data_IF_504294513118
#
_entry.id   IF_504294513118
#
_cell.length_a   1.000
_cell.length_b   1.000
_cell.length_c   1.000
_cell.angle_alpha   90.00
_cell.angle_beta   90.00
_cell.angle_gamma   90.00
#
_symmetry.space_group_name_H-M   'P 1'
#
loop_
_entity.id
_entity.type
_entity.pdbx_description
1 polymer ?
#
# COMPACT_ATOMS: atom_id res chain seq x y z
N UNK A 1 4.79 -13.31 -33.41
CA UNK A 1 3.77 -13.30 -32.56
C UNK A 1 3.68 -12.08 -31.18
N UNK A 2 3.03 -11.45 -31.33
CA UNK A 2 3.15 -9.71 -30.84
C UNK A 2 2.86 -10.26 -29.43
N UNK A 3 3.66 -10.20 -28.22
CA UNK A 3 3.12 -10.27 -26.95
C UNK A 3 2.24 -8.56 -26.72
N UNK A 4 1.04 -9.54 -26.79
CA UNK A 4 -0.29 -8.79 -26.58
C UNK A 4 -0.05 -8.09 -25.10
N UNK A 5 0.93 -7.09 -25.12
CA UNK A 5 0.63 -6.26 -23.41
C UNK A 5 -0.16 -5.51 -23.04
N UNK A 6 -1.31 -6.05 -22.75
CA UNK A 6 -2.49 -5.71 -21.93
C UNK A 6 -2.18 -4.19 -21.15
N UNK A 7 -2.42 -3.44 -21.63
CA UNK A 7 -2.07 -2.20 -20.78
C UNK A 7 -3.02 -2.21 -19.09
N UNK A 8 -2.64 -2.47 -17.98
CA UNK A 8 -2.92 -3.40 -16.85
C UNK A 8 -2.55 -2.05 -15.96
N UNK A 9 -3.43 -0.53 -16.55
CA UNK A 9 -3.62 0.27 -15.87
C UNK A 9 -4.41 0.62 -14.87
N UNK A 10 -4.65 -0.59 -13.89
CA UNK A 10 -5.85 -0.83 -13.65
C UNK A 10 -5.42 -1.29 -11.88
N UNK A 11 -5.83 -0.20 -10.64
CA UNK A 11 -5.42 -0.44 -9.64
C UNK A 11 -6.19 -1.95 -8.83
N UNK A 12 -5.57 -2.76 -8.67
CA UNK A 12 -6.28 -3.97 -8.43
C UNK A 12 -7.64 -4.04 -7.19
N UNK A 13 -7.57 -2.90 -6.36
CA UNK A 13 -8.42 -2.60 -4.79
C UNK A 13 -9.34 -1.43 -4.90
N UNK A 14 -10.03 -1.62 -4.52
CA UNK A 14 -11.26 -0.53 -4.75
C UNK A 14 -10.98 -0.07 -3.20
N UNK A 15 -10.64 1.58 -3.63
CA UNK A 15 -10.59 2.35 -2.82
C UNK A 15 -12.04 3.75 -1.92
N UNK A 16 -12.70 3.17 -2.56
CA UNK A 16 -14.25 4.04 -2.26
C UNK A 16 -14.70 3.65 -0.93
N UNK A 17 -14.51 4.47 -0.49
CA UNK A 17 -15.19 5.01 0.85
C UNK A 17 -14.14 3.96 1.73
N UNK A 18 -12.58 4.15 1.03
CA UNK A 18 -11.47 3.48 2.29
C UNK A 18 -10.82 4.83 3.02
N UNK A 19 -10.24 4.51 3.89
CA UNK A 19 -9.64 5.57 4.82
C UNK A 19 -7.81 5.56 3.92
N UNK A 20 -7.44 7.14 3.70
CA UNK A 20 -5.95 7.05 3.64
C UNK A 20 -5.58 7.38 5.17
N UNK A 21 -5.01 6.44 5.39
CA UNK A 21 -3.94 7.01 7.25
C UNK A 21 -3.06 7.47 7.50
N UNK A 22 -1.95 7.26 6.66
CA UNK A 22 -0.88 7.80 7.24
C UNK A 22 0.14 7.77 6.03
N UNK A 23 0.69 9.08 5.41
CA UNK A 23 1.64 9.15 4.16
C UNK A 23 3.19 9.35 4.87
N UNK A 24 4.26 7.98 4.37
CA UNK A 24 5.41 8.31 4.39
C UNK A 24 6.03 8.33 3.66
N UNK A 25 6.85 9.77 3.52
CA UNK A 25 7.92 10.50 2.33
C UNK A 25 9.60 9.25 2.64
N UNK A 26 9.53 8.57 1.38
CA UNK A 26 10.85 7.95 0.89
C UNK A 26 11.80 8.56 0.75
N UNK A 27 11.60 9.86 -0.23
CA UNK A 27 12.50 10.73 -0.60
C UNK A 27 11.81 11.88 -1.10
N UNK A 28 12.07 13.20 -1.55
CA UNK A 28 11.60 14.29 -1.82
C UNK A 28 10.87 13.98 -3.13
N UNK A 29 10.61 13.08 -4.02
CA UNK A 29 9.54 13.00 -5.02
C UNK A 29 8.94 11.50 -4.67
N UNK A 30 8.96 10.55 -3.54
CA UNK A 30 8.42 9.36 -3.37
C UNK A 30 7.65 9.64 -2.48
N UNK A 31 6.26 8.67 -2.10
CA UNK A 31 5.51 8.89 -1.37
C UNK A 31 4.94 7.19 -1.15
N UNK A 32 4.57 6.63 0.29
CA UNK A 32 3.85 5.67 0.32
C UNK A 32 2.49 6.22 1.31
N UNK A 33 2.04 5.65 1.05
CA UNK A 33 0.09 5.79 1.37
C UNK A 33 -0.40 4.74 1.98
N UNK A 34 -0.78 4.27 3.14
CA UNK A 34 -1.39 3.74 4.06
C UNK A 34 -2.74 3.54 3.98
N UNK A 35 -3.51 2.62 3.64
CA UNK A 35 -4.72 2.86 2.94
C UNK A 35 -5.27 1.76 4.27
N UNK A 36 -6.88 1.86 5.12
CA UNK A 36 -7.42 0.66 5.74
C UNK A 36 -8.68 0.78 4.44
N UNK A 37 -9.04 -0.40 3.93
CA UNK A 37 -9.93 -0.68 2.87
C UNK A 37 -11.29 -1.06 3.78
N UNK A 38 -12.12 -0.45 2.88
CA UNK A 38 -13.77 -0.42 3.31
C UNK A 38 -14.52 -1.30 3.78
N UNK A 39 -14.89 -1.95 4.81
CA UNK A 39 -15.36 -3.35 5.33
C UNK A 39 -16.44 -4.17 4.32
N UNK A 40 -17.25 -3.11 3.53
CA UNK A 40 -18.45 -3.75 2.93
C UNK A 40 -17.58 -4.55 1.69
N UNK A 41 -16.43 -4.24 1.07
CA UNK A 41 -16.19 -4.39 0.50
C UNK A 41 -14.63 -5.56 0.65
N UNK A 42 -14.15 -5.59 1.82
CA UNK A 42 -12.83 -5.91 2.18
C UNK A 42 -13.50 -6.33 4.12
N UNK A 43 -14.00 -7.57 4.80
CA UNK A 43 -14.31 -7.32 5.71
C UNK A 43 -13.45 -8.18 6.84
N UNK A 44 -11.94 -8.57 6.42
CA UNK A 44 -10.56 -8.27 7.04
C UNK A 44 -9.96 -7.04 6.97
N UNK A 45 -10.43 -6.23 6.85
CA UNK A 45 -9.84 -4.48 6.80
C UNK A 45 -8.51 -4.87 6.76
N UNK A 46 -8.15 -5.14 5.29
CA UNK A 46 -6.53 -5.33 4.99
C UNK A 46 -6.18 -3.87 5.09
N UNK A 47 -4.62 -3.60 5.28
CA UNK A 47 -4.07 -2.53 5.49
C UNK A 47 -3.38 -2.68 4.26
N UNK A 48 -3.29 -1.82 2.79
CA UNK A 48 -3.03 -1.36 1.92
C UNK A 48 -1.46 -0.85 1.97
N UNK A 49 -0.45 -0.61 1.37
CA UNK A 49 0.41 0.60 1.32
C UNK A 49 0.35 0.99 -0.63
N UNK A 50 0.01 2.22 -1.20
CA UNK A 50 0.16 2.55 -2.21
C UNK A 50 1.37 3.22 -2.53
N UNK A 51 2.12 2.79 -3.21
CA UNK A 51 3.92 3.24 -3.43
C UNK A 51 4.01 4.33 -4.33
N UNK A 52 4.05 5.39 -4.75
CA UNK A 52 3.96 6.40 -5.31
C UNK A 52 5.51 6.51 -5.81
N UNK A 53 6.31 6.50 -6.67
CA UNK A 53 7.90 6.52 -7.44
C UNK A 53 7.73 7.58 -8.15
N UNK A 54 9.15 8.52 -8.19
CA UNK A 54 9.01 9.86 -8.77
C UNK A 54 8.43 10.50 -9.44
N UNK A 55 7.48 11.88 -8.21
CA UNK A 55 6.59 12.58 -8.78
C UNK A 55 7.00 13.59 -9.21
N UNK A 56 6.42 14.09 -10.42
CA UNK A 56 7.16 14.92 -11.27
C UNK A 56 6.28 16.46 -10.46
N UNK A 57 4.68 16.28 -10.30
CA UNK A 57 3.93 17.57 -9.78
C UNK A 57 3.79 17.42 -8.79
N UNK A 58 5.24 16.91 -7.61
CA UNK A 58 4.90 17.02 -5.82
C UNK A 58 5.06 18.00 -5.31
N UNK A 59 5.76 19.75 -6.03
CA UNK A 59 5.22 20.84 -5.40
C UNK A 59 3.18 20.79 -5.05
N UNK A 60 2.90 20.38 -6.26
CA UNK A 60 1.44 20.71 -6.43
C UNK A 60 1.09 19.35 -5.26
N UNK A 61 1.11 18.21 -5.58
CA UNK A 61 0.99 17.42 -4.73
C UNK A 61 0.73 17.56 -3.10
N UNK A 62 2.01 18.18 -2.58
CA UNK A 62 2.35 18.59 -1.04
C UNK A 62 1.40 20.08 -0.67
N UNK A 63 1.08 20.80 -1.59
CA UNK A 63 0.05 22.09 -1.52
C UNK A 63 -1.43 21.80 -1.23
N UNK A 64 -1.71 20.01 -1.18
CA UNK A 64 -2.96 19.85 -0.72
C UNK A 64 -3.21 20.18 0.65
N UNK A 65 -4.59 20.45 1.28
CA UNK A 65 -4.76 21.12 2.63
C UNK A 65 -4.24 19.98 3.90
N UNK A 66 -4.47 19.00 3.38
CA UNK A 66 -3.93 18.08 4.68
C UNK A 66 -2.21 17.35 4.85
N UNK A 67 -1.35 17.77 3.74
CA UNK A 67 -0.13 17.56 3.11
C UNK A 67 0.54 18.55 3.63
N UNK A 68 0.24 20.18 3.50
CA UNK A 68 0.84 21.29 3.47
C UNK A 68 1.28 21.77 5.34
N UNK A 69 -0.20 22.01 5.45
CA UNK A 69 0.20 21.87 7.07
C UNK A 69 0.97 21.10 7.99
N UNK A 70 1.24 19.61 7.63
CA UNK A 70 2.42 18.60 7.97
C UNK A 70 4.13 18.98 7.29
N UNK A 71 3.87 19.43 6.03
CA UNK A 71 5.24 19.58 6.20
C UNK A 71 5.64 21.73 6.91
N UNK A 72 5.37 21.65 7.71
CA UNK A 72 5.42 22.94 8.11
C UNK A 72 6.39 22.62 9.39
N UNK A 73 5.87 21.73 9.92
CA UNK A 73 6.73 21.20 11.25
C UNK A 73 7.88 20.12 10.24
N UNK A 74 9.16 20.90 10.33
CA UNK A 74 10.36 19.91 10.36
C UNK A 74 10.76 19.42 11.39
N UNK A 75 10.24 18.89 11.89
CA UNK A 75 10.39 18.44 13.69
C UNK A 75 9.50 16.95 13.30
N UNK A 76 9.93 16.17 13.26
CA UNK A 76 9.81 14.68 13.47
C UNK A 76 9.01 13.96 12.22
N UNK A 77 9.14 13.42 10.76
CA UNK A 77 8.66 12.29 10.34
C UNK A 77 7.68 10.95 11.28
N UNK A 78 7.51 11.76 11.91
CA UNK A 78 6.47 11.15 12.70
C UNK A 78 4.78 10.86 12.49
N UNK A 79 4.75 9.57 12.60
CA UNK A 79 3.44 9.54 12.13
C UNK A 79 1.95 10.34 12.10
N UNK A 80 1.92 10.97 10.92
CA UNK A 80 0.51 12.17 10.86
C UNK A 80 -0.86 11.32 10.40
N UNK A 81 -1.50 11.12 11.57
CA UNK A 81 -2.94 10.72 11.35
C UNK A 81 -3.55 11.36 9.98
N UNK A 82 -4.71 10.20 9.43
CA UNK A 82 -5.72 10.61 8.33
C UNK A 82 -5.42 11.48 7.61
N UNK A 83 -5.12 11.11 6.62
CA UNK A 83 -5.13 12.30 5.04
C UNK A 83 -6.45 12.46 5.22
N UNK A 84 -7.33 11.25 4.98
CA UNK A 84 -9.07 11.53 4.76
C UNK A 84 -9.62 10.34 3.77
N UNK A 85 -11.10 10.42 3.90
CA UNK A 85 -11.94 9.40 3.14
C UNK A 85 -11.55 9.51 1.75
N UNK A 86 -11.89 8.33 1.27
CA UNK A 86 -11.61 8.51 -0.32
C UNK A 86 -12.51 8.25 -0.89
N UNK A 87 -13.28 9.18 -1.99
CA UNK A 87 -14.55 9.50 -2.98
C UNK A 87 -13.90 8.59 -3.93
N UNK A 88 -12.76 8.56 -4.58
CA UNK A 88 -12.06 7.86 -5.76
C UNK A 88 -10.74 7.94 -6.42
N UNK A 89 -10.39 6.30 -6.21
CA UNK A 89 -8.31 6.63 -6.80
C UNK A 89 -8.55 5.73 -7.91
N UNK A 90 -8.27 6.12 -9.01
CA UNK A 90 -8.23 5.35 -10.51
C UNK A 90 -7.11 6.61 -11.30
N UNK A 91 -6.70 5.28 -12.78
CA UNK A 91 -5.69 5.78 -13.35
C UNK A 91 -6.69 6.86 -14.40
N UNK A 92 -6.11 7.69 -14.76
CA UNK A 92 -6.75 8.88 -15.72
C UNK A 92 -6.98 8.31 -16.88
N UNK A 93 -7.76 8.55 -16.81
CA UNK A 93 -9.00 7.81 -18.32
C UNK A 93 -8.80 8.80 -19.62
N UNK A 94 -8.29 9.81 -19.46
CA UNK A 94 -8.19 10.97 -20.41
C UNK A 94 -7.13 10.84 -20.99
N UNK A 95 -5.60 11.03 -20.53
CA UNK A 95 -4.80 10.59 -20.37
C UNK A 95 -3.74 9.17 -20.36
N UNK A 96 -3.68 8.66 -21.62
CA UNK A 96 -3.00 7.56 -21.33
C UNK A 96 -1.61 7.08 -20.34
N UNK A 97 -1.60 6.95 -19.47
CA UNK A 97 -0.52 6.25 -19.09
C UNK A 97 0.37 5.27 -19.92
N UNK A 98 1.83 5.75 -19.77
CA UNK A 98 2.77 5.09 -20.72
C UNK A 98 3.24 4.53 -19.69
N UNK A 99 4.36 3.75 -20.67
CA UNK A 99 5.55 3.12 -19.85
C UNK A 99 6.39 3.92 -19.14
N UNK A 100 6.33 4.03 -17.73
CA UNK A 100 6.95 5.48 -17.16
C UNK A 100 5.90 6.99 -16.66
N UNK A 101 5.34 7.01 -17.64
CA UNK A 101 4.44 8.30 -17.45
C UNK A 101 3.50 7.65 -17.07
N UNK A 102 2.78 7.62 -15.40
CA UNK A 102 1.22 7.48 -14.60
C UNK A 102 0.81 8.72 -14.41
N UNK A 103 -0.44 8.68 -14.93
CA UNK A 103 -0.82 9.68 -14.21
C UNK A 103 -2.55 8.96 -13.52
N UNK A 104 -2.43 9.25 -11.86
CA UNK A 104 -3.29 9.05 -11.06
C UNK A 104 -4.55 10.40 -10.60
N UNK A 105 -5.60 9.98 -10.75
CA UNK A 105 -6.66 10.72 -10.36
C UNK A 105 -7.01 10.37 -8.66
N UNK A 106 -6.91 11.18 -7.77
CA UNK A 106 -7.37 10.98 -6.28
C UNK A 106 -8.29 12.11 -6.11
N UNK A 107 -9.53 11.82 -5.92
CA UNK A 107 -10.21 12.65 -5.00
C UNK A 107 -10.97 11.85 -3.51
N UNK A 108 -10.38 12.72 -2.41
CA UNK A 108 -11.00 13.13 -1.33
C UNK A 108 -11.76 13.79 -0.89
N UNK A 109 -12.52 12.88 -0.17
CA UNK A 109 -14.27 13.30 0.87
C UNK A 109 -13.47 14.91 1.28
N UNK A 110 -14.65 15.72 0.58
CA UNK A 110 -14.55 17.27 1.45
C UNK A 110 -13.38 17.94 1.55
N UNK A 111 -11.97 17.51 0.94
CA UNK A 111 -10.95 18.14 0.18
C UNK A 111 -11.09 18.72 -1.38
N UNK A 112 -11.58 17.48 -2.41
CA UNK A 112 -11.61 17.69 -3.59
C UNK A 112 -10.50 16.71 -4.45
N UNK A 113 -10.56 16.73 -5.67
CA UNK A 113 -9.70 16.23 -6.55
C UNK A 113 -8.00 16.73 -6.95
N UNK A 114 -6.86 15.86 -6.81
CA UNK A 114 -6.39 16.26 -7.79
C UNK A 114 -5.36 15.21 -8.58
N UNK A 115 -4.70 15.32 -9.07
CA UNK A 115 -3.84 14.69 -10.00
C UNK A 115 -2.49 14.68 -9.71
N UNK A 116 -1.51 12.94 -9.78
CA UNK A 116 -0.44 12.64 -9.55
C UNK A 116 0.08 12.46 -10.66
N UNK A 117 1.41 12.99 -10.92
CA UNK A 117 2.30 12.33 -12.16
C UNK A 117 3.66 11.80 -12.09
N UNK A 118 3.43 10.84 -12.05
CA UNK A 118 4.36 9.90 -11.86
C UNK A 118 5.09 8.97 -12.50
N UNK A 119 5.77 8.27 -12.13
CA UNK A 119 7.18 7.24 -12.82
C UNK A 119 6.26 5.71 -12.71
N UNK A 120 5.69 5.46 -11.61
CA UNK A 120 4.95 4.21 -11.00
C UNK A 120 4.38 4.29 -9.84
N UNK A 121 3.41 3.50 -9.95
CA UNK A 121 2.54 3.22 -8.98
C UNK A 121 2.75 1.44 -8.53
N UNK A 122 2.87 1.00 -7.13
CA UNK A 122 2.88 -0.15 -6.67
C UNK A 122 2.01 -0.80 -5.52
N UNK A 123 0.70 -1.23 -5.49
CA UNK A 123 0.25 -1.88 -4.54
C UNK A 123 0.63 -2.74 -3.72
N UNK A 124 1.12 -2.54 -2.57
CA UNK A 124 1.89 -3.64 -1.68
C UNK A 124 0.71 -4.22 -0.23
N UNK A 125 0.17 -5.56 -0.34
CA UNK A 125 -0.85 -6.03 0.49
C UNK A 125 0.27 -5.67 2.00
N UNK A 126 0.16 -5.23 2.92
CA UNK A 126 0.30 -5.46 4.27
C UNK A 126 -0.34 -6.51 4.73
N UNK A 127 0.69 -8.10 5.10
CA UNK A 127 0.17 -9.13 5.64
C UNK A 127 -0.03 -8.29 7.49
N UNK A 128 -1.52 -8.52 8.07
CA UNK A 128 -1.39 -8.98 9.15
C UNK A 128 -0.67 -9.99 9.44
N UNK A 129 0.30 -9.25 10.55
CA UNK A 129 1.26 -10.16 11.22
C UNK A 129 0.71 -11.20 11.15
N UNK A 130 0.92 -12.62 10.69
CA UNK A 130 0.26 -13.73 11.69
C UNK A 130 0.84 -13.94 12.80
N UNK A 131 -0.06 -14.07 13.43
CA UNK A 131 0.54 -13.90 14.84
C UNK A 131 1.64 -14.89 15.17
N UNK A 132 2.93 -14.55 15.70
CA UNK A 132 4.04 -15.10 15.69
C UNK A 132 3.97 -16.82 16.71
N UNK A 133 3.07 -16.01 17.33
CA UNK A 133 2.32 -18.10 17.90
C UNK A 133 2.24 -19.21 16.69
N UNK A 134 1.47 -18.25 15.76
CA UNK A 134 1.30 -19.99 15.17
C UNK A 134 2.67 -20.51 14.09
N UNK A 135 3.23 -19.69 13.80
CA UNK A 135 4.64 -19.96 13.22
C UNK A 135 5.74 -20.69 13.98
N UNK A 136 5.89 -20.07 15.59
CA UNK A 136 6.39 -20.73 16.59
C UNK A 136 5.43 -22.13 16.61
N UNK A 137 4.50 -22.37 16.45
CA UNK A 137 3.58 -23.45 16.95
C UNK A 137 3.84 -24.57 15.55
N UNK A 138 4.15 -24.03 14.24
CA UNK A 138 4.56 -25.08 13.29
C UNK A 138 5.56 -25.51 13.45
N UNK A 139 7.08 -24.55 13.85
CA UNK A 139 8.31 -24.86 13.87
C UNK A 139 8.27 -25.93 15.13
N UNK A 140 7.93 -25.79 16.20
CA UNK A 140 7.91 -26.14 17.41
C UNK A 140 7.52 -28.07 17.14
N UNK A 141 6.35 -27.71 16.27
CA UNK A 141 5.73 -28.90 15.64
C UNK A 141 6.17 -30.23 15.06
N UNK A 142 7.44 -28.70 13.90
CA UNK A 142 8.19 -29.64 13.09
C UNK A 142 9.33 -30.14 13.82
N UNK A 143 10.13 -29.47 14.98
CA UNK A 143 11.09 -29.97 15.61
C UNK A 143 10.59 -31.01 16.77
N UNK A 144 9.20 -31.08 17.36
CA UNK A 144 8.84 -32.26 17.99
C UNK A 144 8.49 -33.30 17.06
N UNK A 145 8.25 -33.60 15.89
CA UNK A 145 8.13 -34.27 15.14
C UNK A 145 9.27 -35.21 14.53
N UNK A 146 10.28 -34.34 14.21
CA UNK A 146 12.10 -34.84 13.86
C UNK A 146 12.01 -35.44 15.41
N UNK A 147 12.28 -34.62 15.91
CA UNK A 147 12.83 -36.10 17.99
C UNK A 147 11.89 -36.76 17.87
N UNK A 148 10.60 -36.70 17.54
CA UNK A 148 9.91 -38.15 17.71
C UNK A 148 10.61 -39.28 16.80
N UNK A 149 10.47 -38.31 15.75
CA UNK A 149 11.12 -40.33 14.77
C UNK A 149 12.45 -40.48 15.11
N UNK A 150 13.59 -39.52 15.39
CA UNK A 150 14.91 -39.94 15.81
C UNK A 150 14.73 -40.69 17.16
N UNK A 151 14.04 -40.46 18.34
CA UNK A 151 14.06 -41.53 18.97
C UNK A 151 13.21 -43.11 19.08
N UNK A 152 12.23 -42.64 18.48
CA UNK A 152 11.61 -44.29 17.32
C UNK A 152 12.88 -44.87 16.72
N UNK A 153 13.74 -44.35 16.44
CA UNK A 153 15.05 -45.11 15.45
C UNK A 153 16.43 -45.08 16.30
N UNK A 154 16.18 -44.58 17.60
CA UNK A 154 17.33 -45.28 18.24
C UNK A 154 16.86 -46.27 19.31
N UNK A 155 15.82 -46.79 19.24
CA UNK A 155 14.84 -47.61 20.20
C UNK A 155 15.05 -48.77 19.49
N UNK A 156 15.01 -48.52 18.44
CA UNK A 156 14.78 -49.71 17.00
C UNK A 156 15.97 -50.70 16.90
N UNK A 157 16.88 -50.32 16.90
CA UNK A 157 18.62 -50.79 16.73
C UNK A 157 19.52 -50.86 18.09
#
# INVERSE_FOLDING_TARGET
MSKNTKNTNSLKYNYHDSNADFANFLNDRSVEIIFKLYEVFYPDKPKLILRIREIWNIQKFLKYPNLEERNLKKSSFRKHSLIGRIDRIQFDTKRKSERKNVFLYWNLDSIGSFRIHCKSIEELYFPKSKPWSLILTFELLRITAKFRFSKIFLDLF
#
